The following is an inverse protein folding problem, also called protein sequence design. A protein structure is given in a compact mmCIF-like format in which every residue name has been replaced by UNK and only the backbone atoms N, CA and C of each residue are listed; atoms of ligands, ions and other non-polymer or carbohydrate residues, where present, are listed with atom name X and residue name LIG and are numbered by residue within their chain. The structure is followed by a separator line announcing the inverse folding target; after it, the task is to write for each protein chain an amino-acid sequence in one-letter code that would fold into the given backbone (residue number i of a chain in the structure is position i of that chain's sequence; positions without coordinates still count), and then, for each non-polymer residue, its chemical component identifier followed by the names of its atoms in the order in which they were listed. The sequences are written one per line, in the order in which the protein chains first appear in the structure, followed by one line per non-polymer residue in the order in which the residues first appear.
data_IF_725565085530
#
_entry.id   IF_725565085530
#
_cell.length_a   1.000
_cell.length_b   1.000
_cell.length_c   1.000
_cell.angle_alpha   90.00
_cell.angle_beta   90.00
_cell.angle_gamma   90.00
#
_symmetry.space_group_name_H-M   'P 1'
#
loop_
_entity.id
_entity.type
_entity.pdbx_description
1 polymer ?
#
# COMPACT_ATOMS: atom_id res chain seq x y z
N UNK A 1 0.08 -15.29 38.08
CA UNK A 1 -0.06 -16.34 37.58
C UNK A 1 -0.92 -16.28 35.78
N UNK A 2 0.69 -16.70 34.82
CA UNK A 2 0.02 -16.05 33.50
C UNK A 2 -0.74 -17.06 32.78
N UNK A 3 -2.06 -16.61 32.52
CA UNK A 3 -3.35 -18.01 31.19
C UNK A 3 -2.54 -18.50 30.60
N UNK A 4 -2.07 -19.48 30.35
CA UNK A 4 -1.23 -20.24 28.35
C UNK A 4 -2.31 -19.68 28.09
N UNK A 5 -1.82 -18.86 26.70
CA UNK A 5 -2.64 -18.43 25.70
C UNK A 5 -2.49 -19.52 25.06
N UNK A 6 -3.38 -20.33 24.33
CA UNK A 6 -4.31 -21.19 23.02
C UNK A 6 -3.08 -20.46 21.80
N UNK A 7 -3.01 -21.03 20.92
CA UNK A 7 -3.01 -21.20 19.18
C UNK A 7 -3.87 -19.53 18.59
N UNK A 8 -4.79 -19.77 18.80
CA UNK A 8 -5.76 -18.73 18.08
C UNK A 8 -5.51 -17.68 19.08
N UNK A 9 -5.13 -17.42 19.67
CA UNK A 9 -4.71 -16.48 20.57
C UNK A 9 -3.47 -15.35 20.11
N UNK A 10 -2.51 -16.25 20.37
CA UNK A 10 -1.29 -15.92 19.84
C UNK A 10 -1.49 -15.01 18.05
N UNK A 11 -2.30 -15.82 18.08
CA UNK A 11 -2.69 -15.87 16.32
C UNK A 11 -3.31 -14.26 16.39
N UNK A 12 -4.16 -14.17 17.00
CA UNK A 12 -4.80 -12.79 17.34
C UNK A 12 -3.70 -11.48 17.56
N UNK A 13 -3.24 -12.10 18.67
CA UNK A 13 -2.31 -10.68 19.08
C UNK A 13 -1.28 -10.70 17.72
N UNK A 14 -0.81 -11.59 16.97
CA UNK A 14 0.24 -11.34 15.62
C UNK A 14 -0.47 -10.55 14.76
N UNK A 15 -1.54 -10.44 14.36
CA UNK A 15 -2.83 -9.86 14.23
C UNK A 15 -3.31 -8.38 14.18
N UNK A 16 -3.24 -8.40 15.66
CA UNK A 16 -3.20 -7.21 16.34
C UNK A 16 -2.01 -6.05 16.06
N UNK A 17 -0.62 -6.83 16.11
CA UNK A 17 0.22 -6.36 15.84
C UNK A 17 0.60 -5.77 14.72
N UNK A 18 0.19 -6.82 13.48
CA UNK A 18 0.76 -6.51 12.39
C UNK A 18 -0.41 -5.31 11.84
N UNK A 19 -2.00 -5.46 12.32
CA UNK A 19 -2.98 -4.35 11.97
C UNK A 19 -2.18 -2.82 12.51
N UNK A 20 -1.45 -3.26 13.63
CA UNK A 20 -0.87 -1.63 15.20
C UNK A 20 0.24 -1.16 13.51
N UNK A 21 1.11 -2.18 13.69
CA UNK A 21 2.57 -2.13 12.68
C UNK A 21 2.35 -1.29 11.45
N UNK A 22 0.95 -1.95 10.67
CA UNK A 22 0.05 -1.29 9.65
C UNK A 22 -0.29 0.30 9.66
N UNK A 23 -0.58 0.33 11.15
CA UNK A 23 -1.69 1.57 11.39
C UNK A 23 -0.75 2.94 11.57
N UNK A 24 0.49 2.25 11.52
CA UNK A 24 1.82 3.50 12.10
C UNK A 24 2.05 3.93 10.63
N UNK A 25 1.78 3.66 9.51
CA UNK A 25 2.11 3.83 8.05
C UNK A 25 1.16 4.37 7.81
N UNK A 26 0.35 6.07 7.96
CA UNK A 26 -0.39 6.28 7.18
C UNK A 26 -0.16 6.23 5.28
N UNK A 27 -0.51 4.68 4.73
CA UNK A 27 -0.66 4.43 3.43
C UNK A 27 -1.81 4.96 2.43
N UNK A 28 -2.19 6.56 3.33
CA UNK A 28 -3.79 6.79 2.95
C UNK A 28 -2.97 7.54 1.43
N UNK A 29 -3.79 7.61 0.03
CA UNK A 29 -3.67 7.67 -0.79
C UNK A 29 -3.32 9.02 -1.30
N UNK A 30 -3.26 10.33 -0.55
CA UNK A 30 -3.40 11.24 -0.87
C UNK A 30 -1.78 11.94 -1.60
N UNK A 31 -2.09 12.72 -2.75
CA UNK A 31 -1.46 13.34 -3.68
C UNK A 31 -0.21 14.07 -2.86
N UNK A 32 0.87 13.72 -2.94
CA UNK A 32 2.40 14.76 -2.48
C UNK A 32 1.48 16.09 -3.69
N UNK A 33 2.30 17.15 -3.27
CA UNK A 33 2.26 18.17 -4.30
C UNK A 33 3.22 18.20 -5.55
N UNK A 34 3.96 17.21 -5.17
CA UNK A 34 4.64 16.91 -6.50
C UNK A 34 4.28 16.32 -7.52
N UNK A 35 3.42 15.58 -7.11
CA UNK A 35 2.30 14.68 -8.31
C UNK A 35 3.58 12.87 -8.99
N UNK A 36 4.54 12.99 -8.01
CA UNK A 36 5.58 12.13 -7.87
C UNK A 36 5.46 11.16 -6.67
N UNK A 37 5.09 9.51 -6.58
CA UNK A 37 4.73 9.19 -5.47
C UNK A 37 5.84 7.82 -5.63
N UNK A 38 6.57 7.74 -3.95
CA UNK A 38 7.71 6.69 -3.80
C UNK A 38 6.77 5.03 -3.16
N UNK A 39 6.85 4.00 -3.77
CA UNK A 39 6.12 3.35 -3.47
C UNK A 39 7.04 1.92 -3.36
N UNK A 40 6.85 1.04 -2.51
CA UNK A 40 7.65 0.19 -2.05
C UNK A 40 6.63 -1.18 -2.29
N UNK A 41 7.75 -2.18 -3.21
CA UNK A 41 6.62 -3.47 -3.46
C UNK A 41 6.65 -4.41 -2.24
N UNK A 42 5.93 -4.68 -1.76
CA UNK A 42 5.06 -5.47 -0.59
C UNK A 42 5.95 -6.58 -0.40
N UNK A 43 6.43 -7.35 -1.51
CA UNK A 43 7.87 -8.69 -1.14
C UNK A 43 8.87 -7.95 -1.01
N UNK A 44 9.35 -7.06 -1.46
CA UNK A 44 10.82 -6.61 -1.07
C UNK A 44 10.74 -4.80 -0.64
N UNK A 45 10.35 -5.23 0.47
CA UNK A 45 10.46 -3.59 1.18
C UNK A 45 11.63 -2.80 1.26
N UNK A 46 12.78 -3.16 0.80
CA UNK A 46 14.03 -2.61 0.85
C UNK A 46 14.36 -1.71 -0.63
N UNK A 47 13.26 -1.84 -1.80
CA UNK A 47 13.01 -0.71 -2.77
C UNK A 47 12.46 0.14 -2.89
N UNK A 48 12.66 1.36 -2.30
CA UNK A 48 11.42 2.63 -2.61
C UNK A 48 11.90 2.69 -4.16
N UNK A 49 10.33 2.59 -4.86
CA UNK A 49 10.22 2.64 -6.44
C UNK A 49 9.41 4.36 -6.27
N UNK A 50 10.31 5.31 -7.55
CA UNK A 50 9.28 6.63 -7.75
C UNK A 50 8.58 6.04 -8.69
N UNK A 51 7.05 6.63 -8.97
CA UNK A 51 6.54 6.07 -10.20
C UNK A 51 5.53 7.39 -10.41
N UNK A 52 5.07 7.77 -11.72
CA UNK A 52 4.02 8.68 -11.83
C UNK A 52 2.92 8.25 -11.64
N UNK A 53 2.12 9.39 -10.98
CA UNK A 53 0.72 9.37 -11.15
C UNK A 53 -0.05 8.95 -12.64
N UNK A 54 -0.86 8.48 -12.64
CA UNK A 54 -1.51 8.16 -13.77
C UNK A 54 -3.04 9.11 -14.18
N UNK A 55 -3.97 8.82 -12.79
CA UNK A 55 -5.26 9.52 -12.80
C UNK A 55 -5.70 9.90 -11.43
N UNK A 56 -6.15 10.78 -11.11
CA UNK A 56 -6.24 11.85 -9.69
C UNK A 56 -7.68 11.75 -9.79
N UNK A 57 -8.48 11.28 -8.50
CA UNK A 57 -9.93 11.93 -8.02
C UNK A 57 -10.07 12.97 -7.24
N UNK A 58 -10.88 14.05 -7.25
CA UNK A 58 -10.92 14.54 -5.97
C UNK A 58 -12.22 13.42 -5.10
N UNK A 59 -11.69 13.47 -3.72
CA UNK A 59 -12.64 13.05 -2.90
C UNK A 59 -12.94 13.64 -1.75
N UNK A 60 -13.96 14.33 -1.23
CA UNK A 60 -14.14 15.13 -0.11
C UNK A 60 -12.98 16.45 -0.15
N UNK A 61 -12.99 17.05 -1.46
CA UNK A 61 -12.52 18.31 -1.37
C UNK A 61 -10.28 17.89 -1.33
N UNK A 62 -10.24 17.08 -1.33
CA UNK A 62 -8.42 16.53 -1.70
C UNK A 62 -8.61 15.55 -2.61
N UNK A 63 -7.10 15.43 -3.29
CA UNK A 63 -7.16 15.21 -4.46
C UNK A 63 -6.30 13.72 -4.21
N UNK A 64 -6.82 12.92 -4.20
CA UNK A 64 -6.44 10.78 -4.52
C UNK A 64 -6.32 10.63 -5.61
N UNK A 65 -5.23 9.62 -5.29
CA UNK A 65 -4.67 8.57 -6.51
C UNK A 65 -5.53 7.46 -6.69
N UNK A 66 -5.69 7.96 -8.31
CA UNK A 66 -6.83 6.72 -8.83
C UNK A 66 -5.83 5.34 -9.05
N UNK A 67 -5.10 5.94 -9.80
CA UNK A 67 -4.33 5.02 -10.61
C UNK A 67 -2.90 5.78 -10.86
N UNK A 68 -1.93 5.04 -10.48
CA UNK A 68 -0.08 4.90 -11.04
C UNK A 68 0.29 3.74 -11.82
N UNK A 69 1.72 4.36 -12.58
CA UNK A 69 2.19 3.71 -13.43
C UNK A 69 2.76 2.63 -12.80
N UNK A 70 3.23 1.25 -13.56
CA UNK A 70 3.90 -0.47 -13.12
C UNK A 70 5.48 0.37 -12.74
N UNK A 71 6.13 0.22 -12.57
CA UNK A 71 7.57 0.73 -12.67
C UNK A 71 8.18 -0.58 -13.82
N UNK A 72 7.33 -1.35 -13.68
CA UNK A 72 7.96 -2.64 -14.89
C UNK A 72 7.40 -2.47 -16.20
N UNK A 73 6.26 -2.51 -16.24
CA UNK A 73 5.35 -2.85 -17.34
C UNK A 73 4.48 -1.37 -17.89
N UNK A 74 4.87 -0.35 -17.69
CA UNK A 74 4.18 0.98 -17.29
C UNK A 74 2.66 0.96 -17.24
N UNK A 75 2.22 -0.01 -17.42
CA UNK A 75 0.83 -0.11 -17.30
C UNK A 75 0.03 0.87 -16.31
N UNK A 76 -1.23 1.36 -16.11
CA UNK A 76 -2.13 1.61 -15.34
C UNK A 76 -2.23 0.33 -14.04
N UNK A 77 -2.04 1.11 -12.76
CA UNK A 77 -2.30 -0.04 -11.43
C UNK A 77 -3.45 0.59 -10.67
N UNK A 78 -4.31 0.01 -10.17
CA UNK A 78 -5.38 1.20 -9.27
C UNK A 78 -5.41 0.55 -7.97
N UNK A 79 -5.80 1.65 -7.25
CA UNK A 79 -5.79 1.69 -5.75
C UNK A 79 -7.13 0.47 -5.35
N UNK A 80 -6.69 -0.29 -4.64
CA UNK A 80 -7.45 -1.69 -3.88
C UNK A 80 -7.77 -1.27 -2.86
N UNK A 81 -9.04 -0.81 -1.94
CA UNK A 81 -9.20 -0.27 -0.93
C UNK A 81 -9.11 -1.15 0.31
N UNK A 82 -9.09 -2.56 -0.11
CA UNK A 82 -8.47 -3.79 0.73
C UNK A 82 -7.34 -4.12 0.60
N UNK A 83 -6.67 -3.38 0.01
CA UNK A 83 -5.03 -3.87 0.22
C UNK A 83 -4.65 -2.92 0.75
N UNK A 84 -4.90 -1.69 0.58
CA UNK A 84 -4.43 -0.01 0.81
C UNK A 84 -3.19 -0.01 0.15
N UNK A 85 -3.17 -0.27 -1.13
CA UNK A 85 -2.24 -0.71 -1.77
C UNK A 85 -2.41 -0.40 -3.20
N UNK A 86 -1.45 -0.17 -4.10
CA UNK A 86 -2.08 0.04 -6.17
C UNK A 86 -1.59 -1.67 -6.12
N UNK A 87 -2.11 -1.95 -6.78
CA UNK A 87 -2.44 -3.71 -7.38
C UNK A 87 -2.20 -3.61 -8.78
N UNK A 88 -0.96 -4.70 -9.45
CA UNK A 88 -0.43 -5.02 -10.92
C UNK A 88 -1.41 -5.77 -10.84
N UNK A 89 -2.03 -6.91 -12.04
CA UNK A 89 -2.58 -7.93 -12.07
C UNK A 89 -1.97 -8.20 -13.80
N UNK A 90 -1.36 -7.09 -14.68
CA UNK A 90 -1.18 -7.63 -15.76
C UNK A 90 0.87 -7.74 -16.09
N UNK A 91 0.60 -8.56 -14.57
CA UNK A 91 2.20 -8.91 -14.63
C UNK A 91 1.59 -9.97 -14.75
N UNK A 92 2.21 -11.00 -14.91
CA UNK A 92 2.14 -12.69 -15.19
C UNK A 92 2.00 -13.06 -13.31
N UNK A 93 2.22 -12.00 -12.42
CA UNK A 93 2.38 -11.85 -10.93
C UNK A 93 1.61 -10.71 -10.33
N UNK A 94 1.04 -11.17 -9.63
CA UNK A 94 -0.03 -10.63 -8.62
C UNK A 94 1.38 -9.16 -7.87
N UNK A 95 1.48 -7.82 -8.57
CA UNK A 95 2.53 -7.15 -7.57
C UNK A 95 1.41 -6.21 -6.69
N UNK A 96 2.28 -6.17 -5.33
CA UNK A 96 1.27 -5.41 -4.57
C UNK A 96 2.21 -3.93 -4.09
N UNK A 97 2.10 -2.74 -4.85
CA UNK A 97 2.86 -1.85 -3.93
C UNK A 97 2.75 -0.81 -2.87
N UNK A 98 2.74 -0.63 -1.75
CA UNK A 98 2.52 0.20 -0.93
C UNK A 98 2.54 1.74 -0.58
N UNK A 99 2.09 2.58 -0.75
CA UNK A 99 2.27 4.17 -0.95
C UNK A 99 3.37 4.49 0.49
N UNK A 100 4.47 5.01 0.05
CA UNK A 100 5.38 5.18 1.58
C UNK A 100 5.57 7.01 0.89
N UNK A 101 4.64 7.40 2.59
CA UNK A 101 5.22 8.98 2.15
C UNK A 101 6.78 9.02 2.61
N UNK A 102 7.84 9.85 1.65
CA UNK A 102 9.04 10.20 1.65
C UNK A 102 9.46 10.46 3.23
#
# INVERSE_FOLDING_TARGET
MGRRQTMMEKYKIQMKAYRKKRMKNDSTPYLPPDGEVCVIDSLNPGKKIQVQVVKTRVRSQRQVIESIACPECKNEMFWDDNWEAFTCTKHGKKAIYELVTK
#
